data_IF_362702255679
#
_entry.id   IF_362702255679
#
_cell.length_a   1.000
_cell.length_b   1.000
_cell.length_c   1.000
_cell.angle_alpha   90.00
_cell.angle_beta   90.00
_cell.angle_gamma   90.00
#
_symmetry.space_group_name_H-M   'P 1'
#
loop_
_entity.id
_entity.type
_entity.pdbx_description
1 polymer ?
#
# COMPACT_ATOMS: atom_id res chain seq x y z
N UNK A 1 2.45 -33.24 -46.01
CA UNK A 1 2.07 -33.85 -45.25
C UNK A 1 2.29 -32.51 -43.91
N UNK A 2 1.58 -32.20 -43.43
CA UNK A 2 1.49 -31.24 -41.96
C UNK A 2 1.83 -29.46 -42.32
N UNK A 3 0.90 -29.04 -41.64
CA UNK A 3 -0.18 -28.68 -41.12
C UNK A 3 -0.58 -27.00 -41.09
N UNK A 4 -1.91 -26.83 -41.13
CA UNK A 4 -2.46 -25.56 -40.18
C UNK A 4 -1.96 -25.12 -39.26
N UNK A 5 -1.30 -24.03 -38.67
CA UNK A 5 -2.32 -23.20 -37.13
C UNK A 5 -1.56 -21.71 -37.20
N UNK A 6 -2.87 -20.81 -37.32
CA UNK A 6 -2.94 -19.78 -36.94
C UNK A 6 -1.39 -18.74 -36.29
N UNK A 7 -1.45 -17.65 -37.02
CA UNK A 7 -1.99 -16.31 -36.29
C UNK A 7 -1.72 -16.02 -34.97
N UNK A 8 -0.22 -15.67 -33.96
CA UNK A 8 -0.16 -14.82 -33.18
C UNK A 8 -0.14 -13.20 -33.75
N UNK A 9 -1.29 -12.35 -33.07
CA UNK A 9 -1.41 -10.81 -33.26
C UNK A 9 -0.45 -10.47 -31.78
N UNK A 10 1.09 -10.51 -32.64
CA UNK A 10 1.76 -9.46 -31.48
C UNK A 10 1.41 -8.28 -30.94
N UNK A 11 0.70 -8.24 -30.35
CA UNK A 11 -0.26 -6.83 -29.42
C UNK A 11 1.03 -6.66 -28.89
N UNK A 12 1.78 -5.80 -29.84
CA UNK A 12 3.37 -4.62 -29.38
C UNK A 12 2.04 -3.76 -29.06
N UNK A 13 1.32 -3.51 -27.71
CA UNK A 13 1.14 -2.50 -27.07
C UNK A 13 2.42 -1.86 -26.59
N UNK A 14 2.87 -0.75 -27.63
CA UNK A 14 3.73 0.55 -26.72
C UNK A 14 2.93 0.95 -25.60
N UNK A 15 3.01 0.07 -24.29
CA UNK A 15 2.59 0.94 -23.18
C UNK A 15 3.33 1.97 -22.99
N UNK A 16 3.24 3.13 -23.26
CA UNK A 16 4.43 4.33 -22.26
C UNK A 16 4.02 3.87 -20.82
N UNK A 17 4.89 3.52 -20.73
CA UNK A 17 5.28 2.90 -19.28
C UNK A 17 5.14 5.04 -18.36
N UNK A 18 3.88 4.69 -18.12
CA UNK A 18 3.46 5.96 -17.13
C UNK A 18 4.29 5.63 -15.44
N UNK A 19 5.19 6.14 -15.06
CA UNK A 19 5.61 6.30 -13.93
C UNK A 19 4.45 6.74 -12.61
N UNK A 20 3.84 5.96 -11.52
CA UNK A 20 2.90 6.24 -10.46
C UNK A 20 2.93 7.97 -10.11
N UNK A 21 1.92 8.66 -10.70
CA UNK A 21 1.52 9.91 -10.44
C UNK A 21 1.31 10.33 -8.70
N UNK A 22 1.87 11.44 -8.37
CA UNK A 22 1.71 12.10 -6.83
C UNK A 22 0.09 12.31 -6.69
N UNK A 23 -0.77 12.65 -7.91
CA UNK A 23 -2.16 12.67 -8.03
C UNK A 23 -2.56 11.10 -7.87
N UNK A 24 -2.34 10.66 -8.59
CA UNK A 24 -2.73 9.14 -8.37
C UNK A 24 -2.16 8.02 -6.71
N UNK A 25 -1.23 8.41 -6.13
CA UNK A 25 -1.12 8.41 -4.71
C UNK A 25 -1.93 8.76 -3.58
N UNK A 26 -2.09 10.69 -4.09
CA UNK A 26 -3.36 11.29 -3.44
C UNK A 26 -4.83 10.65 -3.30
N UNK A 27 -4.67 9.89 -4.60
CA UNK A 27 -6.40 9.28 -4.80
C UNK A 27 -6.60 8.40 -3.44
N UNK A 28 -5.57 7.65 -3.07
CA UNK A 28 -5.72 6.46 -2.02
C UNK A 28 -6.16 7.38 -0.60
N UNK A 29 -5.58 8.88 -0.24
CA UNK A 29 -6.33 9.26 0.76
C UNK A 29 -8.05 9.93 0.58
N UNK A 30 -8.76 9.62 -0.34
CA UNK A 30 -9.77 9.96 -0.65
C UNK A 30 -10.67 8.91 0.51
N UNK A 31 -11.76 9.39 0.68
CA UNK A 31 -12.71 9.26 1.50
C UNK A 31 -13.35 7.67 1.52
N UNK A 32 -13.09 7.73 -0.29
CA UNK A 32 -13.75 5.61 -0.27
C UNK A 32 -12.99 4.94 -0.19
N UNK A 33 -11.68 5.66 0.06
CA UNK A 33 -10.92 4.02 0.43
C UNK A 33 -11.13 3.43 1.73
N UNK A 34 -11.33 2.17 1.13
CA UNK A 34 -10.97 1.22 2.62
C UNK A 34 -9.98 0.66 2.81
N UNK A 35 -9.85 0.82 4.17
CA UNK A 35 -8.81 0.14 4.31
C UNK A 35 -8.70 -2.07 4.94
N UNK A 36 -7.40 -2.75 4.79
CA UNK A 36 -7.58 -3.81 4.96
C UNK A 36 -6.33 -3.83 6.19
N UNK A 37 -6.66 -5.14 6.78
CA UNK A 37 -4.99 -5.13 7.67
C UNK A 37 -5.10 -7.05 7.54
N UNK A 38 -3.78 -7.00 6.92
CA UNK A 38 -3.03 -8.49 7.10
C UNK A 38 -2.61 -9.36 8.18
N UNK A 39 -2.68 -10.52 8.52
CA UNK A 39 -2.24 -11.24 9.22
C UNK A 39 -0.97 -11.92 8.80
N UNK A 40 -0.87 -11.55 7.63
CA UNK A 40 0.04 -11.84 6.52
C UNK A 40 1.45 -10.87 6.57
N UNK A 41 2.86 -11.38 6.83
CA UNK A 41 3.75 -10.36 6.29
C UNK A 41 3.92 -10.71 4.44
N UNK A 42 4.23 -9.44 3.76
CA UNK A 42 4.69 -9.57 2.72
C UNK A 42 5.90 -9.07 2.29
N UNK A 43 6.58 -8.80 1.21
CA UNK A 43 8.11 -8.23 0.94
C UNK A 43 7.58 -6.62 -0.02
N UNK A 44 8.52 -5.92 0.83
CA UNK A 44 8.56 -4.83 0.49
C UNK A 44 10.11 -4.10 0.53
N UNK A 45 10.36 -3.69 -0.94
CA UNK A 45 11.56 -2.89 -1.20
C UNK A 45 11.80 -1.81 -0.35
N UNK A 46 13.01 -1.26 0.27
CA UNK A 46 12.98 -0.36 1.10
C UNK A 46 14.57 0.53 0.36
N UNK A 47 14.10 1.65 0.16
CA UNK A 47 15.21 2.53 -0.11
C UNK A 47 14.60 4.08 0.33
N UNK A 48 16.34 4.13 1.39
CA UNK A 48 15.69 6.00 1.98
C UNK A 48 15.78 6.88 0.28
N UNK A 49 14.89 8.00 0.78
CA UNK A 49 14.83 8.82 -0.12
C UNK A 49 16.07 9.78 -0.62
N UNK A 50 16.97 9.78 0.28
CA UNK A 50 18.59 10.38 0.06
C UNK A 50 19.60 9.30 -0.98
N UNK A 51 19.43 8.26 -0.48
CA UNK A 51 20.39 7.24 -0.95
C UNK A 51 20.37 7.07 -2.53
N UNK A 52 20.47 7.65 -2.85
CA UNK A 52 20.52 8.04 -4.28
C UNK A 52 21.70 6.91 -5.02
N UNK A 53 22.48 6.16 -4.38
CA UNK A 53 23.11 5.24 -4.22
C UNK A 53 22.65 4.01 -4.59
N UNK A 54 21.48 3.91 -3.74
CA UNK A 54 21.04 2.52 -3.72
C UNK A 54 21.86 1.75 -2.57
N UNK A 55 22.90 2.53 -1.90
CA UNK A 55 24.21 1.30 -1.09
C UNK A 55 23.07 0.84 0.19
N UNK A 56 22.07 1.73 0.78
CA UNK A 56 21.18 1.12 2.06
C UNK A 56 19.65 0.75 1.53
N UNK A 57 19.78 -0.22 0.57
CA UNK A 57 18.36 -0.74 -0.29
C UNK A 57 18.25 -2.03 0.73
N UNK A 58 16.89 -2.61 0.77
CA UNK A 58 17.01 -3.72 1.23
C UNK A 58 15.98 -4.63 0.89
N UNK A 59 15.20 -5.72 0.77
CA UNK A 59 13.89 -6.57 0.76
C UNK A 59 13.98 -6.70 2.37
N UNK A 60 12.61 -6.12 2.95
CA UNK A 60 12.34 -7.14 4.13
C UNK A 60 10.76 -7.68 4.01
N UNK A 61 10.02 -8.41 4.72
CA UNK A 61 9.21 -8.82 5.29
C UNK A 61 8.15 -7.93 6.52
N UNK A 62 7.33 -7.33 5.69
CA UNK A 62 6.41 -6.19 7.26
C UNK A 62 4.89 -7.14 6.96
N UNK A 63 4.83 -6.38 7.85
CA UNK A 63 2.87 -6.53 7.86
C UNK A 63 2.82 -5.15 7.37
N UNK A 64 1.68 -5.30 6.71
CA UNK A 64 1.07 -4.09 5.59
C UNK A 64 -0.52 -4.08 5.96
N UNK A 65 -1.39 -2.36 5.17
CA UNK A 65 -2.09 -2.23 5.41
C UNK A 65 -2.70 -2.32 3.64
N UNK A 66 -3.74 -2.83 3.11
CA UNK A 66 -3.78 -3.11 2.11
C UNK A 66 -5.17 -1.84 1.89
N UNK A 67 -5.06 -0.98 0.74
CA UNK A 67 -5.59 0.02 0.25
C UNK A 67 -6.69 0.13 -0.78
N UNK A 68 -7.65 -0.28 -0.84
CA UNK A 68 -8.79 -0.36 -2.05
C UNK A 68 -9.71 0.93 -2.18
N UNK A 69 -9.59 1.09 -3.37
CA UNK A 69 -9.97 2.59 -3.82
C UNK A 69 -10.81 2.08 -5.17
N UNK A 70 -12.19 2.41 -5.10
CA UNK A 70 -12.92 1.93 -6.55
C UNK A 70 -12.93 2.93 -7.54
N UNK A 71 -12.62 2.74 -8.69
CA UNK A 71 -12.46 3.50 -9.64
C UNK A 71 -13.15 3.06 -10.41
N UNK A 72 -14.22 3.81 -11.03
CA UNK A 72 -15.71 3.58 -11.94
C UNK A 72 -16.43 1.77 -11.49
N UNK A 73 -16.10 1.03 -11.96
CA UNK A 73 -16.17 -0.42 -11.94
C UNK A 73 -15.47 -1.38 -11.04
N UNK A 74 -13.88 -1.10 -10.78
CA UNK A 74 -13.09 -1.73 -10.87
C UNK A 74 -11.94 -1.23 -9.38
N UNK A 75 -11.64 -2.10 -8.56
CA UNK A 75 -10.78 -1.45 -7.49
C UNK A 75 -9.01 -1.22 -7.63
N UNK A 76 -8.83 0.21 -7.58
CA UNK A 76 -7.45 0.07 -7.35
C UNK A 76 -6.82 -0.40 -6.15
N UNK A 77 -6.00 -1.02 -5.95
CA UNK A 77 -4.89 -1.33 -4.88
C UNK A 77 -3.51 -0.55 -4.52
N UNK A 78 -3.53 -0.31 -3.22
CA UNK A 78 -1.42 0.39 -3.10
C UNK A 78 -1.76 -0.84 -1.76
N UNK A 79 -0.44 -0.79 -0.91
CA UNK A 79 0.02 -1.42 0.53
C UNK A 79 0.87 -0.42 0.46
N UNK A 80 0.61 -0.35 2.21
CA UNK A 80 1.00 0.75 3.31
C UNK A 80 2.22 -0.24 4.12
N UNK A 81 3.25 -0.77 3.94
CA UNK A 81 3.85 -1.20 5.13
C UNK A 81 4.33 -0.99 6.55
N UNK A 82 3.86 -1.35 7.32
CA UNK A 82 4.07 -0.72 8.87
C UNK A 82 5.22 -1.75 9.47
N UNK A 83 5.94 -0.66 10.16
CA UNK A 83 7.54 -1.54 10.94
C UNK A 83 6.92 -1.43 12.83
N UNK A 84 7.74 -2.18 13.42
CA UNK A 84 7.50 -2.06 14.85
C UNK A 84 6.35 -2.69 15.43
N UNK A 85 5.18 -3.21 14.88
CA UNK A 85 4.16 -3.91 15.60
C UNK A 85 4.27 -4.12 16.92
N UNK A 86 3.82 -3.84 17.95
CA UNK A 86 4.16 -4.08 19.40
C UNK A 86 3.28 -5.32 19.74
N UNK A 87 2.35 -5.45 19.07
CA UNK A 87 1.17 -6.80 19.44
C UNK A 87 0.23 -7.42 18.60
N UNK A 88 0.23 -8.30 18.97
CA UNK A 88 -1.00 -9.27 17.74
C UNK A 88 -2.03 -10.17 18.47
N UNK A 89 -3.31 -9.74 18.15
CA UNK A 89 -4.12 -10.27 18.27
C UNK A 89 -4.48 -12.05 18.48
N UNK A 90 -5.65 -12.83 18.97
CA UNK A 90 -5.33 -14.14 18.98
C UNK A 90 -5.67 -15.14 17.56
N UNK A 91 -5.98 -14.08 16.41
CA UNK A 91 -5.98 -14.80 14.82
C UNK A 91 -4.66 -13.86 14.43
N UNK A 92 -3.99 -13.40 14.98
CA UNK A 92 -2.73 -12.99 14.36
C UNK A 92 -2.19 -11.56 13.73
N UNK A 93 -3.33 -11.14 14.10
CA UNK A 93 -3.30 -9.96 13.40
C UNK A 93 -2.85 -8.50 14.10
N UNK A 94 -1.85 -7.70 13.41
CA UNK A 94 -1.47 -6.34 14.28
C UNK A 94 -3.04 -5.60 15.53
N UNK A 95 -2.55 -5.44 16.49
CA UNK A 95 -3.11 -4.94 17.39
C UNK A 95 -2.87 -3.20 16.85
N UNK A 96 -3.78 -2.37 16.72
CA UNK A 96 -3.81 -1.29 16.06
C UNK A 96 -4.49 -0.47 17.31
N UNK A 97 -3.52 0.79 17.60
CA UNK A 97 -3.91 1.28 18.76
C UNK A 97 -3.69 2.54 18.03
N UNK A 98 -4.29 4.24 18.75
CA UNK A 98 -4.02 5.53 18.35
C UNK A 98 -4.27 6.00 19.73
N UNK A 99 -3.38 7.11 19.72
CA UNK A 99 -3.68 8.29 20.75
C UNK A 99 -3.73 9.32 19.87
N UNK A 100 -4.46 10.55 20.78
CA UNK A 100 -4.52 11.96 19.80
C UNK A 100 -3.57 12.77 20.42
N UNK A 101 -2.90 13.49 19.67
CA UNK A 101 -1.77 14.25 19.26
C UNK A 101 -1.66 15.34 19.17
N UNK A 102 -1.17 17.00 19.69
CA UNK A 102 -1.32 17.88 18.78
C UNK A 102 -0.45 17.75 17.81
N UNK A 103 -0.28 17.95 16.25
CA UNK A 103 0.19 18.09 15.68
C UNK A 103 0.38 19.03 14.18
N UNK A 104 1.08 19.86 14.31
CA UNK A 104 1.30 20.70 13.30
C UNK A 104 1.20 19.44 11.49
N UNK A 105 -0.14 21.00 11.29
CA UNK A 105 -0.34 20.52 9.74
C UNK A 105 0.12 21.70 8.58
N UNK A 106 0.40 21.27 7.85
CA UNK A 106 1.00 22.15 6.75
C UNK A 106 0.42 23.06 6.16
N UNK A 107 -1.36 22.22 5.61
CA UNK A 107 -2.13 23.06 4.59
C UNK A 107 -3.50 23.96 5.64
N UNK A 108 -3.52 23.61 7.37
CA UNK A 108 -4.37 24.64 7.67
C UNK A 108 -3.27 25.56 8.34
N UNK A 109 -1.78 25.58 8.46
CA UNK A 109 -0.86 26.10 9.17
C UNK A 109 -1.17 26.29 10.69
N UNK A 110 -1.71 25.19 11.53
CA UNK A 110 -1.80 25.14 12.97
C UNK A 110 -1.53 24.12 13.54
N UNK A 111 -1.65 23.81 14.46
CA UNK A 111 -1.48 22.55 15.53
C UNK A 111 -3.03 22.05 15.37
N UNK A 112 -3.09 20.89 15.21
CA UNK A 112 -4.51 19.98 14.85
C UNK A 112 -4.42 18.73 15.60
N UNK A 113 -5.61 18.12 16.32
CA UNK A 113 -5.60 17.02 16.93
C UNK A 113 -5.52 15.68 16.36
N UNK A 114 -4.54 15.25 15.92
CA UNK A 114 -4.46 14.02 14.96
C UNK A 114 -3.99 12.65 15.77
N UNK A 115 -4.84 11.67 15.18
CA UNK A 115 -4.30 10.20 15.76
C UNK A 115 -3.35 10.22 15.55
N UNK A 116 -2.53 9.08 16.73
CA UNK A 116 -1.24 8.95 16.33
C UNK A 116 -0.99 7.41 16.42
N UNK A 117 -0.48 6.78 15.43
CA UNK A 117 -0.15 5.12 15.74
C UNK A 117 0.75 5.10 17.41
N UNK A 118 0.19 4.16 18.27
CA UNK A 118 1.21 4.02 19.39
C UNK A 118 1.25 2.50 19.51
N UNK A 119 1.18 1.56 18.44
CA UNK A 119 1.02 0.19 18.73
C UNK A 119 1.77 -0.30 17.31
N UNK A 120 2.27 0.44 16.22
CA UNK A 120 3.38 0.38 15.49
C UNK A 120 3.91 1.60 14.74
N UNK A 121 4.53 1.34 14.26
CA UNK A 121 5.38 2.99 13.07
C UNK A 121 5.57 2.51 11.63
N UNK A 122 5.50 3.77 11.09
CA UNK A 122 6.49 3.73 9.69
C UNK A 122 7.41 4.15 9.21
N UNK A 123 8.36 3.30 8.15
CA UNK A 123 9.58 3.49 8.20
C UNK A 123 9.61 4.03 6.90
N UNK A 124 10.04 5.49 6.42
CA UNK A 124 10.32 5.93 5.25
C UNK A 124 11.12 5.54 4.56
N UNK A 125 11.80 4.68 4.51
CA UNK A 125 12.81 3.53 3.53
C UNK A 125 11.32 2.90 2.88
N UNK A 126 10.74 2.61 3.35
CA UNK A 126 9.46 1.53 2.20
C UNK A 126 8.80 1.97 1.96
N UNK A 127 8.54 3.49 1.76
CA UNK A 127 7.72 4.08 1.22
C UNK A 127 5.64 4.11 1.84
N UNK A 128 4.78 4.78 1.20
CA UNK A 128 3.71 4.81 1.55
C UNK A 128 3.15 4.66 -0.04
N UNK A 129 1.60 4.21 0.33
CA UNK A 129 0.78 4.19 -0.84
C UNK A 129 1.94 2.79 -2.16
N UNK A 130 2.46 2.22 -1.54
CA UNK A 130 3.64 1.80 -2.48
C UNK A 130 2.62 0.63 -3.63
N UNK A 131 2.86 0.50 -4.77
CA UNK A 131 1.70 -0.78 -6.15
C UNK A 131 1.89 -2.40 -5.66
N UNK A 132 2.72 -2.39 -4.29
CA UNK A 132 3.06 -4.18 -4.07
C UNK A 132 4.45 -4.86 -4.72
N UNK A 133 4.68 -5.77 -4.29
CA UNK A 133 5.49 -6.65 -5.04
C UNK A 133 5.01 -8.06 -5.64
N UNK A 134 6.02 -8.59 -6.54
CA UNK A 134 5.95 -9.78 -7.35
C UNK A 134 7.03 -10.50 -7.00
N UNK A 135 7.12 -12.07 -7.26
CA UNK A 135 8.10 -12.87 -7.27
C UNK A 135 7.79 -13.80 -8.57
N UNK A 136 8.62 -13.34 -9.20
CA UNK A 136 9.17 -14.09 -10.64
C UNK A 136 10.60 -15.11 -10.83
N UNK A 137 9.97 -16.45 -10.82
CA UNK A 137 11.40 -16.98 -10.86
C UNK A 137 12.43 -16.99 -10.08
N UNK A 138 11.85 -16.85 -8.48
CA UNK A 138 12.43 -16.81 -7.44
C UNK A 138 12.96 -15.47 -7.40
N UNK A 139 12.75 -14.33 -8.05
CA UNK A 139 13.28 -12.80 -7.65
C UNK A 139 12.01 -12.15 -7.59
N UNK A 140 12.63 -11.20 -6.98
CA UNK A 140 11.46 -9.93 -6.19
C UNK A 140 11.54 -8.83 -6.53
N UNK A 141 10.31 -8.22 -7.20
CA UNK A 141 10.42 -6.72 -8.02
C UNK A 141 9.41 -5.98 -7.06
N UNK A 142 9.43 -4.53 -7.67
CA UNK A 142 8.08 -3.95 -7.14
C UNK A 142 7.51 -3.57 -8.20
N UNK A 143 6.56 -3.79 -8.31
CA UNK A 143 5.16 -3.42 -9.49
C UNK A 143 5.56 -1.67 -9.71
N UNK A 144 5.95 -2.44 -10.83
CA UNK A 144 5.71 -0.08 -11.69
C UNK A 144 4.55 0.40 -11.48
N UNK A 145 3.23 0.19 -11.56
CA UNK A 145 1.82 0.20 -11.29
C UNK A 145 0.80 -0.50 -10.15
N UNK A 146 -0.03 0.39 -9.69
CA UNK A 146 -1.62 -0.31 -8.90
C UNK A 146 -2.10 -1.45 -9.86
N UNK A 147 -1.88 -2.30 -9.30
CA UNK A 147 -3.08 -3.64 -9.76
C UNK A 147 -4.40 -2.90 -9.94
N UNK A 148 -4.93 -2.91 -10.57
CA UNK A 148 -6.39 -2.51 -11.05
C UNK A 148 -7.90 -4.07 -11.43
N UNK A 149 -8.35 -4.29 -10.23
CA UNK A 149 -8.95 -5.31 -9.92
C UNK A 149 -10.52 -5.41 -10.79
N UNK A 150 -11.28 -6.31 -10.93
CA UNK A 150 -12.49 -6.55 -11.13
C UNK A 150 -12.91 -7.14 -9.32
N UNK A 151 -14.14 -7.04 -8.76
CA UNK A 151 -14.58 -7.41 -7.45
C UNK A 151 -14.37 -8.58 -7.15
N UNK A 152 -14.37 -10.17 -8.29
CA UNK A 152 -13.71 -11.36 -8.01
C UNK A 152 -12.01 -11.05 -7.61
N UNK A 153 -12.08 -10.99 -8.13
CA UNK A 153 -10.40 -10.49 -7.89
C UNK A 153 -9.81 -9.99 -7.28
N UNK A 154 -10.28 -8.94 -6.42
CA UNK A 154 -10.08 -8.03 -5.13
C UNK A 154 -10.08 -9.01 -3.78
N UNK A 155 -11.46 -9.71 -4.33
CA UNK A 155 -12.05 -11.01 -3.47
C UNK A 155 -11.06 -12.07 -3.15
N UNK A 156 -10.55 -12.31 -4.02
CA UNK A 156 -9.45 -12.84 -4.21
C UNK A 156 -7.65 -12.83 -3.56
N UNK A 157 -7.77 -11.73 -3.95
CA UNK A 157 -6.54 -10.91 -3.15
C UNK A 157 -7.11 -10.77 -1.54
N UNK A 158 -8.02 -10.41 -1.39
CA UNK A 158 -8.06 -10.12 0.36
C UNK A 158 -7.83 -11.45 1.21
N UNK A 159 -8.60 -12.54 0.29
CA UNK A 159 -8.75 -13.77 1.25
C UNK A 159 -7.00 -14.60 1.01
N UNK A 160 -6.64 -14.51 -0.31
CA UNK A 160 -4.91 -15.03 -0.18
C UNK A 160 -4.51 -14.55 0.80
N UNK A 161 -4.42 -13.10 0.88
CA UNK A 161 -3.46 -11.99 2.38
C UNK A 161 -4.06 -12.54 3.65
N UNK A 162 -5.75 -12.98 3.68
CA UNK A 162 -5.90 -13.72 4.92
C UNK A 162 -6.00 -12.12 5.78
N UNK A 163 -6.64 -11.09 4.82
CA UNK A 163 -6.90 -9.72 4.72
C UNK A 163 -7.90 -9.57 5.54
N UNK A 164 -8.54 -9.07 7.12
CA UNK A 164 -9.45 -8.01 6.90
C UNK A 164 -9.94 -6.64 7.04
N UNK A 165 -11.21 -6.01 6.72
CA UNK A 165 -11.37 -4.96 6.37
C UNK A 165 -11.74 -4.15 8.20
N UNK A 166 -10.45 -3.08 8.30
CA UNK A 166 -10.59 -2.34 9.49
C UNK A 166 -12.12 -1.91 10.08
N UNK A 167 -12.54 -1.76 11.54
CA UNK A 167 -13.53 -1.21 11.69
C UNK A 167 -13.82 0.15 11.48
N UNK A 168 -14.69 1.14 11.57
CA UNK A 168 -14.88 2.31 11.33
C UNK A 168 -14.00 3.29 11.94
N UNK A 169 -13.64 3.05 13.02
CA UNK A 169 -13.10 3.85 14.21
C UNK A 169 -11.53 3.45 13.79
N UNK A 170 -11.01 2.63 13.88
CA UNK A 170 -9.51 2.15 13.46
C UNK A 170 -9.15 2.43 11.72
N UNK A 171 -10.09 2.54 10.65
CA UNK A 171 -9.97 2.82 9.41
C UNK A 171 -9.89 4.52 9.48
N UNK A 172 -10.67 5.18 10.09
CA UNK A 172 -11.00 6.56 10.24
C UNK A 172 -9.50 7.26 10.50
N UNK A 173 -9.25 6.44 12.03
CA UNK A 173 -7.54 6.93 12.47
C UNK A 173 -6.37 6.48 11.82
N UNK A 174 -6.37 5.26 11.28
CA UNK A 174 -5.12 4.81 10.20
C UNK A 174 -5.38 5.93 9.31
N UNK A 175 -6.44 6.23 8.80
CA UNK A 175 -6.22 7.29 7.11
C UNK A 175 -5.92 8.96 7.72
N UNK A 176 -6.60 9.36 8.75
CA UNK A 176 -6.11 10.51 9.31
C UNK A 176 -4.67 10.63 9.68
N UNK A 177 -4.36 9.59 10.07
CA UNK A 177 -2.34 9.18 10.45
C UNK A 177 -1.40 9.10 9.35
N UNK A 178 -2.17 8.09 8.48
CA UNK A 178 -1.49 8.06 7.09
C UNK A 178 -1.50 9.96 6.27
N UNK A 179 -2.54 10.08 6.09
CA UNK A 179 -3.00 11.52 5.26
C UNK A 179 -1.84 12.56 5.99
N UNK A 180 -1.75 12.76 7.47
CA UNK A 180 -0.96 13.66 7.87
C UNK A 180 0.22 13.38 7.83
N UNK A 181 1.02 11.73 7.82
CA UNK A 181 2.21 11.55 7.37
C UNK A 181 2.63 11.59 6.03
N UNK A 182 2.07 11.27 5.02
CA UNK A 182 2.57 11.84 3.40
C UNK A 182 2.46 13.49 3.02
N UNK A 183 1.38 14.50 3.91
CA UNK A 183 1.67 15.26 3.45
C UNK A 183 2.59 16.53 4.51
N UNK A 184 2.77 15.89 5.76
CA UNK A 184 3.43 17.11 6.32
C UNK A 184 5.30 16.42 6.83
N UNK A 185 5.04 15.30 6.39
CA UNK A 185 6.78 15.06 6.76
C UNK A 185 8.06 14.56 5.13
N UNK A 186 6.92 15.11 4.29
CA UNK A 186 7.70 15.32 3.24
C UNK A 186 8.32 17.13 2.51
#
# INVERSE_FOLDING_TARGET
MKKFVLMLIFILGSFSFGEITEQEVDSFFSPKTQVYISNQKDWFFGQYPDDFDGENTKWEKLNYFINVLLVGKKYKISYTPIDEVTSYDNQGYPVLTYTTTKQYVIKSRRNENIPTATSYSFNIMFGMMDPGTEIKNGKKYERNRYQVLSESELNALLKSKNAKRLDSTTEKNTKAWLDWLFHNTN
#
